data_IF_638104719312
#
_entry.id   IF_638104719312
#
_cell.length_a   1.000
_cell.length_b   1.000
_cell.length_c   1.000
_cell.angle_alpha   90.00
_cell.angle_beta   90.00
_cell.angle_gamma   90.00
#
_symmetry.space_group_name_H-M   'P 1'
#
loop_
_entity.id
_entity.type
_entity.pdbx_description
1 polymer ?
#
# COMPACT_ATOMS: atom_id res chain seq x y z
N UNK A 1 15.75 -9.95 4.72
CA UNK A 1 15.78 -8.80 6.10
C UNK A 1 15.43 -7.46 6.05
N UNK A 2 14.44 -7.59 7.17
CA UNK A 2 13.51 -6.47 7.04
C UNK A 2 14.41 -5.05 7.37
N UNK A 3 13.80 -4.02 6.15
CA UNK A 3 14.14 -2.87 7.02
C UNK A 3 13.73 -2.24 7.91
N UNK A 4 14.65 -1.16 8.74
CA UNK A 4 14.44 -0.52 9.77
C UNK A 4 12.97 0.44 9.54
N UNK A 5 12.72 0.39 8.46
CA UNK A 5 10.98 1.64 8.15
C UNK A 5 10.08 0.58 8.14
N UNK A 6 10.05 -0.52 7.78
CA UNK A 6 9.24 -1.74 7.66
C UNK A 6 9.21 -2.29 8.81
N UNK A 7 9.94 -2.69 9.21
CA UNK A 7 9.93 -3.22 11.07
C UNK A 7 8.73 -2.15 11.68
N UNK A 8 9.59 -1.03 11.75
CA UNK A 8 8.23 0.11 12.08
C UNK A 8 6.93 0.18 11.99
N UNK A 9 6.96 -0.44 10.46
CA UNK A 9 5.71 -0.11 10.09
C UNK A 9 4.48 -0.86 10.33
N UNK A 10 5.56 -2.61 10.15
CA UNK A 10 4.64 -3.56 11.25
C UNK A 10 4.65 -3.54 12.52
N UNK A 11 5.31 -2.59 13.20
CA UNK A 11 4.82 -2.49 14.48
C UNK A 11 3.48 -1.87 14.88
N UNK A 12 3.67 -0.91 14.10
CA UNK A 12 1.92 0.44 13.82
C UNK A 12 1.10 -0.44 13.41
N UNK A 13 1.23 -1.38 12.55
CA UNK A 13 -0.06 -2.09 11.79
C UNK A 13 -0.77 -2.52 13.28
N UNK A 14 0.29 -3.73 13.73
CA UNK A 14 -0.62 -4.37 14.74
C UNK A 14 -0.68 -3.62 16.07
N UNK A 15 0.19 -2.79 16.23
CA UNK A 15 -0.56 -1.40 17.82
C UNK A 15 -1.57 -1.22 17.30
N UNK A 16 -1.71 -0.45 16.31
CA UNK A 16 -3.10 0.47 15.86
C UNK A 16 -4.21 -1.03 15.49
N UNK A 17 -3.91 -1.91 15.54
CA UNK A 17 -4.90 -3.17 15.60
C UNK A 17 -5.35 -3.36 17.70
N UNK A 18 -4.36 -3.62 18.07
CA UNK A 18 -4.40 -3.75 19.57
C UNK A 18 -5.43 -2.39 20.27
N UNK A 19 -5.11 -1.17 19.86
CA UNK A 19 -5.57 -0.31 20.33
C UNK A 19 -6.98 -0.04 20.32
N UNK A 20 -7.34 -0.48 18.84
CA UNK A 20 -8.76 -0.53 18.66
C UNK A 20 -9.21 -1.80 19.28
N UNK A 21 -8.24 -2.65 20.14
CA UNK A 21 -9.59 -3.52 20.30
C UNK A 21 -9.78 -5.14 19.87
N UNK A 22 -9.38 -4.99 17.78
CA UNK A 22 -9.63 -5.57 17.26
C UNK A 22 -8.48 -6.98 17.19
N UNK A 23 -9.02 -7.79 17.32
CA UNK A 23 -8.52 -9.44 17.07
C UNK A 23 -7.85 -9.84 16.21
N UNK A 24 -7.93 -9.28 15.24
CA UNK A 24 -7.01 -9.28 14.11
C UNK A 24 -6.35 -7.96 13.43
N UNK A 25 -5.48 -8.44 13.17
CA UNK A 25 -4.77 -7.12 12.50
C UNK A 25 -4.84 -7.32 10.85
N UNK A 26 -5.89 -6.31 10.02
CA UNK A 26 -5.89 -6.91 8.48
C UNK A 26 -5.05 -6.33 7.83
N UNK A 27 -5.04 -6.10 6.28
CA UNK A 27 -4.49 -5.80 5.46
C UNK A 27 -4.75 -3.70 5.44
N UNK A 28 -6.35 -3.69 5.79
CA UNK A 28 -6.25 -2.49 5.83
C UNK A 28 -5.70 -1.73 6.89
N UNK A 29 -5.49 -2.32 8.26
CA UNK A 29 -4.13 -1.87 9.48
C UNK A 29 -3.29 -1.80 8.86
N UNK A 30 -2.58 -2.69 7.92
CA UNK A 30 -1.39 -2.49 7.37
C UNK A 30 -1.00 -1.52 6.29
N UNK A 31 -2.23 -0.99 5.16
CA UNK A 31 -2.26 -0.06 4.22
C UNK A 31 -2.00 1.16 5.61
N UNK A 32 -2.81 1.50 6.24
CA UNK A 32 -3.24 2.64 7.46
C UNK A 32 -1.32 3.01 7.55
N UNK A 33 -0.79 1.65 8.16
CA UNK A 33 0.60 1.91 8.57
C UNK A 33 1.63 2.28 7.60
N UNK A 34 1.10 2.03 6.46
CA UNK A 34 2.33 2.16 4.99
C UNK A 34 1.88 3.77 4.97
N UNK A 35 1.12 4.13 4.99
CA UNK A 35 0.62 6.07 4.99
C UNK A 35 1.48 6.76 5.41
N UNK A 36 2.71 5.96 6.43
CA UNK A 36 3.35 6.56 7.28
C UNK A 36 4.77 6.05 7.09
N UNK A 37 4.88 5.08 5.95
CA UNK A 37 6.05 4.61 5.71
C UNK A 37 6.83 5.19 4.79
N UNK A 38 8.01 6.09 5.26
CA UNK A 38 9.04 6.29 4.09
C UNK A 38 8.50 6.41 2.51
N UNK A 39 9.48 4.64 2.52
CA UNK A 39 9.87 3.84 0.80
C UNK A 39 8.11 3.74 0.63
N UNK A 40 7.13 3.26 1.31
CA UNK A 40 6.12 3.09 0.45
C UNK A 40 4.88 4.76 0.34
N UNK A 41 5.30 6.14 1.06
CA UNK A 41 4.78 7.17 0.96
C UNK A 41 5.88 7.49 -0.23
N UNK A 42 6.32 7.24 -0.74
CA UNK A 42 7.40 7.54 -2.39
C UNK A 42 6.51 6.95 -3.88
N UNK A 43 6.17 5.96 -3.55
CA UNK A 43 5.43 5.05 -4.03
C UNK A 43 4.36 5.60 -4.45
N UNK A 44 3.49 6.24 -3.53
CA UNK A 44 2.19 7.05 -3.58
C UNK A 44 2.06 8.09 -3.63
N UNK A 45 3.20 9.01 -3.59
CA UNK A 45 3.24 10.35 -4.39
C UNK A 45 3.42 9.88 -5.97
N UNK A 46 4.79 9.23 -6.03
CA UNK A 46 5.03 8.81 -7.79
C UNK A 46 3.63 8.06 -8.45
N UNK A 47 2.44 7.77 -7.86
CA UNK A 47 1.56 7.21 -8.41
C UNK A 47 -0.14 8.09 -8.29
N UNK A 48 0.40 9.16 -7.82
CA UNK A 48 -0.64 10.50 -7.79
C UNK A 48 -1.80 10.51 -6.73
N UNK A 49 -1.13 9.95 -5.89
CA UNK A 49 -2.15 9.72 -4.72
C UNK A 49 -2.77 10.63 -3.63
N UNK A 50 -3.51 10.86 -3.39
CA UNK A 50 -4.26 11.55 -2.31
C UNK A 50 -3.90 10.92 -1.00
N UNK A 51 -2.98 11.23 0.17
CA UNK A 51 -2.92 10.72 0.73
C UNK A 51 -4.24 11.04 2.04
N UNK A 52 -4.24 12.20 1.77
CA UNK A 52 -5.32 12.33 2.71
C UNK A 52 -6.35 12.22 3.05
N UNK A 53 -7.14 11.77 1.52
CA UNK A 53 -8.22 10.58 1.09
C UNK A 53 -8.30 9.23 1.63
N UNK A 54 -7.38 9.41 0.96
CA UNK A 54 -6.78 7.75 1.17
C UNK A 54 -7.23 7.12 2.84
N UNK A 55 -6.32 8.00 3.68
CA UNK A 55 -6.61 8.16 5.28
C UNK A 55 -7.50 7.67 5.24
N UNK A 56 -8.41 8.92 5.50
CA UNK A 56 -10.00 8.92 5.65
C UNK A 56 -10.46 7.60 5.13
N UNK A 57 -10.77 7.83 4.02
CA UNK A 57 -11.24 6.04 3.86
C UNK A 57 -10.56 4.97 3.90
N UNK A 58 -9.63 4.46 4.43
CA UNK A 58 -9.20 3.32 5.18
C UNK A 58 -9.34 3.52 7.29
N UNK A 59 -9.39 4.39 7.23
CA UNK A 59 -10.17 5.31 8.74
C UNK A 59 -11.69 4.79 9.24
N UNK A 60 -12.47 5.20 8.18
CA UNK A 60 -13.46 4.84 8.07
C UNK A 60 -13.69 3.59 7.50
N UNK A 61 -13.10 2.92 6.77
CA UNK A 61 -13.82 1.49 7.06
C UNK A 61 -13.22 0.98 8.16
N UNK A 62 -11.78 0.85 8.99
CA UNK A 62 -11.17 0.56 10.20
C UNK A 62 -12.44 0.38 11.20
N UNK A 63 -12.96 1.80 11.32
CA UNK A 63 -13.86 2.21 12.41
C UNK A 63 -14.95 1.64 12.25
N UNK A 64 -15.72 1.59 11.05
CA UNK A 64 -16.89 0.95 10.87
C UNK A 64 -17.27 -0.13 10.36
N UNK A 65 -16.39 -0.81 9.83
CA UNK A 65 -16.35 -2.06 9.13
C UNK A 65 -16.02 -3.46 9.82
N UNK A 66 -15.19 -3.31 10.91
CA UNK A 66 -14.28 -3.91 11.18
C UNK A 66 -15.00 -4.15 13.22
N UNK A 67 -16.21 -3.39 13.33
CA UNK A 67 -16.57 -3.70 14.37
C UNK A 67 -16.66 -5.58 14.90
N UNK A 68 -16.98 -6.16 13.92
CA UNK A 68 -16.84 -7.35 14.38
C UNK A 68 -15.62 -7.94 14.77
N UNK A 69 -15.14 -7.42 14.77
CA UNK A 69 -13.30 -7.44 15.12
C UNK A 69 -12.90 -7.31 16.41
N UNK A 70 -13.76 -6.60 17.09
CA UNK A 70 -13.59 -5.50 18.69
C UNK A 70 -13.54 -6.91 19.78
N UNK A 71 -12.66 -7.41 20.46
CA UNK A 71 -12.79 -8.37 21.33
C UNK A 71 -12.12 -7.69 22.76
N UNK A 72 -12.56 -8.58 24.04
CA UNK A 72 -12.17 -8.12 25.16
C UNK A 72 -11.68 -8.80 25.57
N UNK A 73 -10.48 -9.05 24.84
CA UNK A 73 -9.42 -9.68 25.43
C UNK A 73 -8.21 -8.98 25.45
N UNK A 74 -7.19 -8.84 26.40
CA UNK A 74 -6.19 -8.25 26.32
C UNK A 74 -4.94 -8.55 25.56
N UNK A 75 -5.27 -9.35 24.59
CA UNK A 75 -3.67 -9.72 23.64
C UNK A 75 -3.22 -8.94 22.52
N UNK A 76 -2.28 -8.86 22.26
CA UNK A 76 -1.80 -8.63 20.72
C UNK A 76 -3.27 -8.73 19.65
N UNK A 77 -3.01 -8.69 18.54
CA UNK A 77 -3.64 -8.37 17.12
C UNK A 77 -2.92 -9.88 16.42
N UNK A 78 -3.58 -10.21 16.17
CA UNK A 78 -2.90 -11.34 15.61
C UNK A 78 -3.03 -11.14 13.81
N UNK A 79 -2.03 -11.38 12.91
CA UNK A 79 -2.56 -10.92 11.30
C UNK A 79 -3.02 -12.23 10.80
N UNK A 80 -4.03 -11.39 10.27
CA UNK A 80 -4.98 -12.11 9.15
C UNK A 80 -4.30 -13.21 8.45
N UNK A 81 -4.73 -14.08 7.70
CA UNK A 81 -4.06 -15.06 6.49
C UNK A 81 -3.86 -14.25 5.44
N UNK A 82 -4.28 -12.54 5.08
CA UNK A 82 -3.86 -12.36 3.69
C UNK A 82 -2.68 -11.32 4.15
N UNK A 83 -2.58 -10.71 5.39
CA UNK A 83 -1.75 -10.10 6.07
C UNK A 83 -0.30 -11.04 6.03
N UNK A 84 -0.33 -12.20 6.58
CA UNK A 84 0.88 -13.25 6.56
C UNK A 84 0.84 -14.04 5.11
N UNK A 85 0.24 -13.63 4.13
CA UNK A 85 0.55 -14.40 2.55
C UNK A 85 1.00 -12.70 1.99
N UNK A 86 0.83 -11.72 2.01
CA UNK A 86 1.67 -10.52 1.71
C UNK A 86 3.31 -10.46 2.19
N UNK A 87 3.36 -10.68 3.30
CA UNK A 87 4.45 -10.80 4.00
C UNK A 87 5.44 -12.06 2.96
N UNK A 88 4.48 -13.48 3.55
CA UNK A 88 5.00 -14.35 2.70
C UNK A 88 5.71 -13.95 1.03
N UNK A 89 4.65 -13.51 0.45
CA UNK A 89 5.16 -13.40 -0.96
C UNK A 89 6.21 -12.20 -0.85
N UNK A 90 6.19 -11.45 -0.37
CA UNK A 90 7.56 -10.32 0.05
C UNK A 90 8.68 -10.84 -0.03
N UNK A 91 9.23 -11.96 0.98
CA UNK A 91 10.16 -12.54 1.39
C UNK A 91 10.41 -13.51 0.24
N UNK A 92 9.52 -14.23 -0.65
CA UNK A 92 10.00 -15.04 -1.78
C UNK A 92 10.86 -14.13 -2.60
N UNK A 93 9.96 -12.74 -2.89
CA UNK A 93 10.50 -11.91 -3.99
C UNK A 93 11.63 -11.46 -3.84
N UNK A 94 12.11 -11.13 -2.68
CA UNK A 94 13.50 -10.66 -2.47
C UNK A 94 14.78 -11.96 -2.28
N UNK A 95 13.78 -13.14 -2.62
CA UNK A 95 14.96 -14.32 -2.10
C UNK A 95 15.78 -14.46 -3.44
N UNK A 96 14.25 -14.26 -4.55
CA UNK A 96 14.47 -15.19 -6.03
C UNK A 96 15.44 -13.38 -6.74
N UNK A 97 15.08 -12.18 -6.49
CA UNK A 97 15.35 -11.15 -7.03
C UNK A 97 17.18 -10.84 -6.59
N UNK A 98 17.54 -11.47 -5.61
CA UNK A 98 19.10 -11.10 -4.46
C UNK A 98 19.01 -10.29 -3.90
N UNK A 99 18.10 -9.50 -3.50
CA UNK A 99 17.83 -8.59 -2.65
C UNK A 99 17.78 -8.47 -1.49
N UNK A 100 18.52 -7.92 -0.39
CA UNK A 100 19.01 -8.57 0.69
C UNK A 100 17.82 -7.42 1.98
N UNK A 101 17.08 -6.49 1.80
CA UNK A 101 16.70 -6.06 2.06
C UNK A 101 14.94 -5.88 1.78
N UNK A 102 13.90 -5.70 2.84
CA UNK A 102 12.63 -5.47 2.22
C UNK A 102 12.17 -4.35 2.90
N UNK A 103 11.17 -3.41 2.34
CA UNK A 103 10.84 -1.95 2.80
C UNK A 103 9.26 -2.19 2.41
N UNK A 104 8.85 -0.88 3.29
CA UNK A 104 7.39 -1.12 2.83
C UNK A 104 6.67 -0.86 1.22
N UNK A 105 7.84 -0.41 0.18
CA UNK A 105 7.29 -0.20 -1.02
C UNK A 105 7.30 -1.84 -1.42
N UNK A 106 7.94 -2.80 -1.16
CA UNK A 106 7.74 -4.36 -2.06
C UNK A 106 6.30 -4.49 -0.80
N UNK A 107 6.02 -4.54 -0.29
CA UNK A 107 4.75 -4.65 0.94
C UNK A 107 3.69 -4.31 0.15
N UNK A 108 3.29 -2.98 -0.41
CA UNK A 108 2.94 -2.44 -0.96
C UNK A 108 2.25 -2.99 -2.25
N UNK A 109 3.67 -3.12 -3.51
CA UNK A 109 3.21 -4.05 -4.38
C UNK A 109 2.83 -5.39 -4.66
N UNK A 110 3.14 -6.45 -3.13
CA UNK A 110 2.89 -7.76 -2.96
C UNK A 110 1.29 -7.38 -2.33
N UNK A 111 0.96 -6.69 -1.82
CA UNK A 111 -0.77 -6.54 -1.37
C UNK A 111 -1.84 -6.37 -2.67
N UNK A 112 -0.97 -5.94 -3.57
CA UNK A 112 -2.04 -5.90 -4.62
C UNK A 112 -2.43 -7.34 -5.27
N UNK A 113 -2.13 -8.40 -4.54
CA UNK A 113 -1.94 -9.55 -5.27
C UNK A 113 -3.27 -9.81 -4.27
N UNK A 114 -3.66 -9.67 -3.21
CA UNK A 114 -4.88 -9.82 -2.40
C UNK A 114 -5.97 -9.21 -3.06
N UNK A 115 -6.90 -9.13 -4.03
CA UNK A 115 -7.45 -8.62 -4.70
C UNK A 115 -9.09 -8.79 -4.18
N UNK A 116 -9.44 -9.32 -3.40
CA UNK A 116 -10.77 -9.28 -2.52
C UNK A 116 -10.40 -8.21 -1.13
N UNK A 117 -9.11 -7.63 -0.86
CA UNK A 117 -9.11 -6.61 0.07
C UNK A 117 -9.74 -5.46 -0.41
N UNK A 118 -10.49 -4.82 0.96
CA UNK A 118 -10.85 -3.62 0.83
C UNK A 118 -10.03 -2.71 0.54
N UNK A 119 -8.54 -2.97 1.26
CA UNK A 119 -7.51 -2.47 0.86
C UNK A 119 -7.23 -1.85 -0.55
N UNK A 120 -7.15 -2.96 -1.22
CA UNK A 120 -7.23 -2.99 -2.78
C UNK A 120 -7.77 -2.30 -3.27
N UNK A 121 -9.20 -2.39 -2.79
CA UNK A 121 -10.24 -1.29 -3.63
C UNK A 121 -9.77 0.07 -3.54
N UNK A 122 -9.51 0.75 -1.92
CA UNK A 122 -9.34 1.62 -1.82
C UNK A 122 -8.28 2.12 -2.99
N UNK A 123 -7.13 1.20 -2.87
CA UNK A 123 -5.70 1.60 -3.46
C UNK A 123 -6.66 1.88 -5.16
N UNK A 124 -7.03 1.27 -5.78
CA UNK A 124 -7.98 1.28 -6.97
C UNK A 124 -8.99 2.18 -7.44
N UNK A 125 -9.93 2.87 -6.41
CA UNK A 125 -10.23 3.62 -6.31
C UNK A 125 -10.23 5.22 -6.57
N UNK A 126 -8.57 5.56 -6.32
CA UNK A 126 -7.63 6.40 -6.87
C UNK A 126 -6.98 6.13 -7.90
N UNK A 127 -7.43 5.30 -8.94
CA UNK A 127 -6.43 4.50 -10.04
C UNK A 127 -5.34 3.98 -10.11
N UNK A 128 -4.98 3.57 -8.98
CA UNK A 128 -3.56 3.33 -8.60
C UNK A 128 -3.36 1.36 -9.08
N UNK A 129 -2.81 1.44 -9.92
CA UNK A 129 -2.04 -0.20 -10.50
C UNK A 129 -1.11 -0.68 -9.74
N UNK A 130 -0.97 -2.17 -9.68
CA UNK A 130 0.09 -3.02 -9.56
C UNK A 130 1.38 -2.32 -10.26
N UNK A 131 0.87 -2.19 -11.70
CA UNK A 131 2.06 -1.60 -12.48
C UNK A 131 2.80 -0.38 -12.43
N UNK A 132 2.23 0.43 -12.36
CA UNK A 132 2.30 1.75 -11.57
C UNK A 132 3.26 1.73 -10.44
N UNK A 133 2.94 1.16 -9.66
CA UNK A 133 4.25 0.82 -8.15
C UNK A 133 5.26 0.47 -9.10
N UNK A 134 5.22 -1.07 -9.56
CA UNK A 134 6.28 -1.54 -9.62
C UNK A 134 7.41 -0.99 -10.90
N UNK A 135 7.03 -0.20 -11.98
CA UNK A 135 7.43 1.07 -12.59
C UNK A 135 8.57 1.78 -12.05
N UNK A 136 7.76 2.72 -10.95
CA UNK A 136 8.30 3.57 -10.13
C UNK A 136 9.30 2.39 -9.60
N UNK A 137 8.90 1.72 -8.83
CA UNK A 137 10.21 1.06 -7.86
C UNK A 137 11.51 0.80 -9.05
N UNK A 138 11.14 -0.34 -10.15
CA UNK A 138 12.10 -0.81 -11.38
C UNK A 138 13.17 0.10 -12.05
N UNK A 139 12.16 1.80 -12.08
CA UNK A 139 12.52 2.76 -13.35
C UNK A 139 12.57 4.15 -12.77
N UNK A 140 11.84 3.94 -11.58
CA UNK A 140 12.25 5.56 -11.42
C UNK A 140 10.86 6.42 -11.94
N UNK A 141 9.60 5.79 -12.61
CA UNK A 141 9.42 6.42 -13.80
C UNK A 141 7.77 6.99 -12.88
N UNK A 142 7.47 8.08 -12.71
CA UNK A 142 6.37 7.73 -12.00
C UNK A 142 4.98 8.55 -12.81
N UNK A 143 4.18 8.13 -11.96
CA UNK A 143 2.66 7.64 -13.40
C UNK A 143 2.21 9.04 -14.04
N UNK A 144 2.53 10.21 -13.57
CA UNK A 144 2.15 11.20 -14.50
C UNK A 144 3.29 11.17 -15.58
N UNK A 145 4.42 11.45 -15.37
CA UNK A 145 5.86 10.88 -16.86
C UNK A 145 5.05 9.85 -17.84
N UNK A 146 4.44 8.61 -17.19
CA UNK A 146 4.38 7.49 -17.99
C UNK A 146 2.82 8.18 -18.78
N UNK A 147 1.94 8.68 -18.20
CA UNK A 147 0.25 9.53 -18.77
C UNK A 147 1.31 10.69 -19.92
N UNK A 148 2.07 11.27 -19.71
CA UNK A 148 3.00 12.42 -20.67
C UNK A 148 3.42 11.99 -21.66
N UNK A 149 4.12 10.62 -21.56
CA UNK A 149 5.29 9.91 -22.57
C UNK A 149 3.99 9.30 -23.52
N UNK A 150 2.78 8.57 -22.96
CA UNK A 150 1.50 8.16 -23.84
C UNK A 150 1.13 9.07 -24.43
N UNK A 151 0.59 10.45 -23.97
CA UNK A 151 0.05 11.23 -24.70
C UNK A 151 0.88 11.65 -26.39
N UNK A 152 2.18 12.00 -25.90
CA UNK A 152 3.24 12.57 -27.02
C UNK A 152 3.20 11.24 -27.97
N UNK A 153 3.38 10.04 -27.47
CA UNK A 153 4.13 9.18 -28.47
C UNK A 153 2.25 8.91 -29.56
N UNK A 154 0.82 9.53 -29.07
CA UNK A 154 -0.04 9.27 -29.67
C UNK A 154 -0.68 10.03 -29.94
N UNK A 155 -0.58 11.56 -30.11
CA UNK A 155 -1.03 12.78 -30.49
C UNK A 155 -2.07 13.06 -29.52
N UNK A 156 -2.02 12.58 -28.45
CA UNK A 156 -3.36 12.40 -27.82
C UNK A 156 -3.72 13.73 -27.21
N UNK A 157 -4.75 14.82 -27.17
CA UNK A 157 -5.77 15.26 -27.02
C UNK A 157 -5.46 15.95 -25.27
N UNK A 158 -4.76 14.90 -24.35
CA UNK A 158 -3.83 14.86 -23.11
C UNK A 158 -2.80 15.83 -23.29
N UNK A 159 -2.17 15.84 -24.05
CA UNK A 159 -0.92 16.09 -24.05
C UNK A 159 -1.05 17.90 -24.69
N UNK A 160 -2.25 18.42 -24.84
CA UNK A 160 -2.68 19.60 -25.41
C UNK A 160 -3.00 20.30 -23.95
N UNK A 161 -3.10 19.45 -23.17
CA UNK A 161 -3.84 20.37 -22.05
C UNK A 161 -2.96 19.98 -21.11
N UNK A 162 -1.73 19.19 -20.81
CA UNK A 162 -0.61 19.34 -19.88
C UNK A 162 0.41 20.33 -20.56
N UNK A 163 0.27 20.94 -21.53
CA UNK A 163 1.28 21.37 -21.92
C UNK A 163 0.97 22.65 -22.08
N UNK A 164 -0.40 23.20 -21.60
CA UNK A 164 -0.97 24.39 -21.35
C UNK A 164 -0.83 25.15 -19.47
N UNK A 165 -0.52 23.98 -19.35
CA UNK A 165 -0.44 24.32 -17.78
C UNK A 165 0.97 24.31 -17.48
#
# INVERSE_FOLDING_TARGET
MLSTNLEQTLHRALAGAKRRRHEYATLEHLLLALLEDPDAVAVFHACGMDLEQLRDDVLEYIDNELSNLITTHSGDAKPTAGFQRVLQRVAIHVQSSGREELNGANVLVAMFWEQESHAVYLLQEQDMTRLDAVNYISHGIAKVTQVIDYARRHQHPLQRTLEKE
#
